data_IF_323005392103
#
_entry.id   IF_323005392103
#
_cell.length_a   1.000
_cell.length_b   1.000
_cell.length_c   1.000
_cell.angle_alpha   90.00
_cell.angle_beta   90.00
_cell.angle_gamma   90.00
#
_symmetry.space_group_name_H-M   'P 1'
#
loop_
_entity.id
_entity.type
_entity.pdbx_description
1 polymer ?
#
# COMPACT_ATOMS: atom_id res chain seq x y z
N UNK A 1 -24.71 -32.93 5.73
CA UNK A 1 -25.76 -31.53 5.60
C UNK A 1 -25.58 -30.36 6.03
N UNK A 2 -24.07 -29.67 6.36
CA UNK A 2 -24.29 -28.55 7.59
C UNK A 2 -23.66 -27.96 6.15
N UNK A 3 -22.81 -28.24 5.24
CA UNK A 3 -21.87 -27.29 3.85
C UNK A 3 -22.98 -26.66 2.74
N UNK A 4 -24.11 -27.07 2.87
CA UNK A 4 -25.14 -26.60 1.72
C UNK A 4 -25.83 -25.22 2.49
N UNK A 5 -26.13 -25.52 3.78
CA UNK A 5 -26.20 -24.54 4.56
C UNK A 5 -25.98 -23.02 4.87
N UNK A 6 -24.23 -23.22 4.83
CA UNK A 6 -23.49 -22.15 4.86
C UNK A 6 -23.11 -21.25 3.63
N UNK A 7 -23.71 -22.16 2.16
CA UNK A 7 -23.71 -21.68 0.94
C UNK A 7 -24.64 -21.10 0.70
N UNK A 8 -26.13 -21.12 1.13
CA UNK A 8 -26.94 -20.20 0.84
C UNK A 8 -26.96 -19.03 2.01
N UNK A 9 -26.83 -19.38 2.76
CA UNK A 9 -26.42 -17.89 4.00
C UNK A 9 -25.43 -17.13 3.34
N UNK A 10 -24.28 -17.69 3.02
CA UNK A 10 -22.86 -16.18 2.41
C UNK A 10 -23.77 -16.09 1.08
N UNK A 11 -24.84 -16.86 0.11
CA UNK A 11 -25.04 -15.78 -1.02
C UNK A 11 -26.18 -15.35 -1.22
N UNK A 12 -27.27 -14.66 0.22
CA UNK A 12 -27.96 -14.72 0.31
C UNK A 12 -27.79 -13.15 1.22
N UNK A 13 -26.58 -13.11 2.09
CA UNK A 13 -25.67 -11.94 2.70
C UNK A 13 -25.04 -11.31 1.74
N UNK A 14 -24.30 -11.95 0.78
CA UNK A 14 -23.82 -11.31 -0.56
C UNK A 14 -24.78 -10.36 -1.33
N UNK A 15 -25.92 -11.28 -1.57
CA UNK A 15 -26.90 -10.27 -2.37
C UNK A 15 -27.40 -9.05 -1.81
N UNK A 16 -27.78 -9.69 -0.45
CA UNK A 16 -28.62 -7.96 0.66
C UNK A 16 -27.05 -7.25 0.55
N UNK A 17 -25.89 -7.19 1.28
CA UNK A 17 -24.81 -6.52 1.18
C UNK A 17 -24.50 -5.96 -0.48
N UNK A 18 -24.81 -6.47 -1.34
CA UNK A 18 -24.58 -5.64 -2.94
C UNK A 18 -25.92 -4.91 -3.25
N UNK A 19 -27.01 -5.27 -2.72
CA UNK A 19 -28.42 -4.61 -2.80
C UNK A 19 -27.85 -3.16 -2.09
N UNK A 20 -27.86 -3.29 -1.28
CA UNK A 20 -27.53 -2.35 0.03
C UNK A 20 -26.08 -1.62 -0.45
N UNK A 21 -24.75 -2.03 -0.94
CA UNK A 21 -24.11 -1.33 -1.08
C UNK A 21 -24.45 -0.36 -2.91
N UNK A 22 -25.37 -0.68 -3.52
CA UNK A 22 -25.61 -0.19 -4.65
C UNK A 22 -26.84 1.29 -4.26
N UNK A 23 -27.57 0.72 -3.02
CA UNK A 23 -28.35 2.07 -2.79
C UNK A 23 -27.90 3.10 -1.90
N UNK A 24 -26.67 2.48 -1.33
CA UNK A 24 -26.20 3.65 -0.86
C UNK A 24 -24.95 4.05 -0.74
N UNK A 25 -24.15 3.28 -1.62
CA UNK A 25 -23.05 4.26 -2.20
C UNK A 25 -22.91 4.63 -3.57
N UNK A 26 -23.07 5.91 -3.70
CA UNK A 26 -22.66 6.45 -4.90
C UNK A 26 -21.10 6.47 -5.34
N UNK A 27 -21.05 5.33 -5.96
CA UNK A 27 -18.86 5.43 -6.06
C UNK A 27 -18.99 6.20 -7.74
N UNK A 28 -18.89 7.80 -7.73
CA UNK A 28 -18.69 8.27 -9.11
C UNK A 28 -17.44 8.01 -9.83
N UNK A 29 -16.84 7.61 -10.75
CA UNK A 29 -16.33 7.83 -11.66
C UNK A 29 -15.48 9.35 -11.64
N UNK A 30 -13.77 8.42 -10.45
CA UNK A 30 -13.19 10.14 -10.09
C UNK A 30 -12.76 10.50 -11.75
N UNK A 31 -13.01 12.09 -11.50
CA UNK A 31 -12.21 12.86 -12.46
C UNK A 31 -10.72 12.55 -12.47
N UNK A 32 -10.41 12.36 -14.29
CA UNK A 32 -9.68 12.11 -14.65
C UNK A 32 -7.92 12.88 -13.53
N UNK A 33 -7.36 12.50 -13.16
CA UNK A 33 -6.67 13.62 -13.07
C UNK A 33 -6.59 13.33 -11.06
N UNK A 34 -5.67 13.64 -10.16
CA UNK A 34 -5.46 13.61 -8.54
C UNK A 34 -6.13 14.89 -8.63
N UNK A 35 -6.70 15.20 -7.56
CA UNK A 35 -7.37 16.52 -7.01
C UNK A 35 -5.92 17.59 -6.96
N UNK A 36 -6.07 18.74 -7.42
CA UNK A 36 -4.79 19.87 -6.92
C UNK A 36 -4.70 20.05 -5.52
N UNK A 37 -3.59 19.72 -4.77
CA UNK A 37 -3.46 19.66 -3.42
C UNK A 37 -3.69 21.31 -2.72
N UNK A 38 -5.14 21.22 -1.85
CA UNK A 38 -5.39 22.09 -0.89
C UNK A 38 -4.03 22.63 -0.62
N UNK A 39 -4.22 24.23 -0.39
CA UNK A 39 -3.26 25.00 -0.05
C UNK A 39 -3.05 24.85 1.30
N UNK A 40 -1.44 25.16 1.29
CA UNK A 40 -0.89 24.84 2.95
C UNK A 40 -1.15 23.33 4.00
N UNK A 41 -1.85 22.74 3.48
CA UNK A 41 -1.59 20.96 4.33
C UNK A 41 -0.58 20.39 3.92
N UNK A 42 -0.09 19.73 4.98
CA UNK A 42 0.59 18.51 4.63
C UNK A 42 -0.02 17.03 4.37
N UNK A 43 0.75 16.28 3.47
CA UNK A 43 -0.74 14.89 3.44
C UNK A 43 0.37 13.54 4.28
N UNK A 44 -0.16 12.34 4.41
CA UNK A 44 0.55 11.66 4.25
C UNK A 44 0.64 10.85 3.65
N UNK A 45 1.69 10.16 2.96
CA UNK A 45 2.12 9.61 1.96
C UNK A 45 1.91 7.82 2.07
N UNK A 46 0.97 6.65 1.77
CA UNK A 46 1.41 5.84 1.69
C UNK A 46 1.58 5.12 0.33
N UNK A 47 2.39 4.04 0.63
CA UNK A 47 2.85 3.38 0.07
C UNK A 47 2.81 1.88 0.17
N UNK A 48 1.77 0.96 -0.89
CA UNK A 48 1.41 -0.27 -0.90
C UNK A 48 2.45 -0.92 -1.26
N UNK A 49 3.26 -2.13 -0.82
CA UNK A 49 4.06 -3.35 -1.46
C UNK A 49 3.33 -4.40 -1.53
N UNK A 50 2.47 -5.06 -2.28
CA UNK A 50 1.49 -5.86 -2.43
C UNK A 50 2.57 -6.85 -2.63
N UNK A 51 3.90 -7.48 -2.21
CA UNK A 51 4.29 -8.61 -2.40
C UNK A 51 4.61 -9.62 -1.21
N UNK A 52 4.25 -10.58 -1.26
CA UNK A 52 4.62 -11.77 -0.44
C UNK A 52 5.20 -13.08 -1.12
N UNK A 53 5.66 -13.81 -0.05
CA UNK A 53 6.16 -15.16 -0.13
C UNK A 53 5.70 -16.37 -0.14
N UNK A 54 4.22 -15.90 1.41
CA UNK A 54 3.12 -16.36 1.47
C UNK A 54 2.37 -16.21 1.43
N UNK A 55 0.84 -16.73 0.98
CA UNK A 55 -0.47 -15.82 1.85
C UNK A 55 -0.78 -16.44 2.59
N UNK A 56 -1.20 -15.80 3.27
CA UNK A 56 -2.44 -16.05 4.55
C UNK A 56 -3.45 -16.55 4.34
N UNK A 57 -3.98 -17.15 4.75
CA UNK A 57 -5.47 -17.23 4.06
C UNK A 57 -6.68 -16.56 4.70
N UNK A 58 -6.16 -15.30 5.43
CA UNK A 58 -7.54 -14.48 6.53
C UNK A 58 -7.29 -13.15 5.78
N UNK A 59 -5.97 -12.88 4.78
CA UNK A 59 -5.64 -11.92 4.00
C UNK A 59 -6.55 -11.46 3.42
N UNK A 60 -7.05 -10.07 3.34
CA UNK A 60 -7.60 -9.50 2.55
C UNK A 60 -7.38 -8.27 1.36
N UNK A 61 -6.16 -8.10 1.83
CA UNK A 61 -5.44 -6.73 1.07
C UNK A 61 -4.82 -7.17 -0.29
N UNK A 62 -4.85 -6.74 -1.21
CA UNK A 62 -4.22 -6.78 -2.51
C UNK A 62 -2.66 -7.10 -2.57
N UNK A 63 -2.68 -8.63 -2.84
CA UNK A 63 -0.99 -9.41 -3.06
C UNK A 63 -0.41 -10.03 -4.04
N UNK A 64 0.53 -9.99 -4.11
CA UNK A 64 0.96 -10.89 -5.51
C UNK A 64 2.50 -11.83 -4.76
N UNK A 65 2.65 -12.87 -5.75
CA UNK A 65 3.64 -13.65 -5.03
C UNK A 65 4.95 -12.79 -5.23
N UNK A 66 6.04 -12.81 -4.72
CA UNK A 66 6.87 -12.07 -4.85
C UNK A 66 7.89 -12.83 -5.69
N UNK A 67 8.58 -11.76 -6.77
CA UNK A 67 9.68 -11.94 -7.37
C UNK A 67 10.75 -11.16 -7.85
N UNK A 68 11.94 -11.34 -7.60
CA UNK A 68 12.35 -10.34 -8.24
C UNK A 68 12.53 -8.81 -9.14
N UNK A 69 12.23 -9.56 -10.12
CA UNK A 69 11.75 -9.10 -11.29
C UNK A 69 10.54 -8.17 -11.54
N UNK A 70 9.56 -8.89 -10.81
CA UNK A 70 8.14 -8.24 -10.70
C UNK A 70 8.21 -6.95 -9.81
N UNK A 71 8.90 -7.18 -8.53
CA UNK A 71 9.52 -6.03 -7.14
C UNK A 71 10.13 -5.03 -8.17
N UNK A 72 11.23 -4.93 -8.59
CA UNK A 72 12.11 -3.96 -9.48
C UNK A 72 11.43 -3.40 -10.04
N UNK A 73 10.46 -3.99 -11.39
CA UNK A 73 9.80 -3.48 -12.01
C UNK A 73 8.57 -2.77 -11.74
N UNK A 74 7.82 -2.67 -10.32
CA UNK A 74 7.28 -2.37 -9.34
C UNK A 74 7.77 -1.06 -8.89
N UNK A 75 8.91 -1.17 -8.22
CA UNK A 75 9.28 0.00 -7.48
C UNK A 75 9.89 0.89 -8.59
N UNK A 76 10.38 0.87 -9.82
CA UNK A 76 10.58 1.55 -10.95
C UNK A 76 9.26 2.42 -11.21
N UNK A 77 8.25 1.97 -11.36
CA UNK A 77 6.95 2.61 -11.46
C UNK A 77 6.43 3.75 -10.31
N UNK A 78 6.77 2.81 -9.24
CA UNK A 78 5.90 3.80 -8.01
C UNK A 78 6.60 4.84 -8.00
N UNK A 79 8.25 4.82 -7.98
CA UNK A 79 8.85 6.34 -8.11
C UNK A 79 9.08 7.51 -9.17
N UNK A 80 8.53 6.57 -10.12
CA UNK A 80 7.38 7.60 -11.13
C UNK A 80 6.53 7.74 -10.95
N UNK A 81 5.46 7.32 -10.36
CA UNK A 81 4.54 7.82 -10.04
C UNK A 81 4.47 9.11 -8.25
N UNK A 82 6.00 8.70 -7.31
CA UNK A 82 6.07 9.84 -6.44
C UNK A 82 6.64 11.19 -7.52
N UNK A 83 7.02 10.93 -8.12
CA UNK A 83 7.87 12.19 -9.02
C UNK A 83 6.51 12.86 -9.65
N UNK A 84 5.29 12.18 -10.02
CA UNK A 84 4.09 12.82 -10.86
C UNK A 84 3.56 13.45 -9.53
N UNK A 85 3.04 12.87 -8.47
CA UNK A 85 2.74 13.45 -7.14
C UNK A 85 3.41 14.75 -6.54
N UNK A 86 4.90 14.83 -6.98
CA UNK A 86 5.61 16.04 -6.63
C UNK A 86 4.98 16.97 -7.49
N UNK A 87 5.18 16.35 -9.06
CA UNK A 87 4.98 17.68 -9.79
C UNK A 87 3.75 18.19 -9.90
N UNK A 88 2.35 17.78 -9.10
CA UNK A 88 1.34 18.20 -9.19
C UNK A 88 1.54 19.13 -7.47
N UNK A 89 2.39 19.36 -7.16
CA UNK A 89 2.64 20.29 -5.77
C UNK A 89 2.46 19.78 -4.94
N UNK A 90 2.23 18.27 -4.49
CA UNK A 90 1.63 17.36 -3.10
C UNK A 90 2.95 18.00 -2.05
N UNK A 91 2.96 18.33 -0.81
CA UNK A 91 3.93 17.66 0.37
C UNK A 91 3.23 16.99 1.28
N UNK A 92 4.59 16.16 1.10
CA UNK A 92 4.19 15.15 2.79
C UNK A 92 5.26 15.34 3.84
N UNK A 93 4.78 15.02 5.03
CA UNK A 93 5.75 14.84 6.18
C UNK A 93 5.18 13.56 7.19
N UNK A 94 4.70 12.85 6.48
CA UNK A 94 4.65 11.18 7.11
C UNK A 94 4.86 10.40 6.08
N UNK A 95 5.08 9.51 5.97
CA UNK A 95 5.97 8.16 4.95
C UNK A 95 4.97 7.30 5.95
N UNK A 96 4.30 6.30 5.62
CA UNK A 96 3.47 4.87 5.85
C UNK A 96 3.79 3.62 4.97
N UNK A 97 4.06 2.72 5.20
CA UNK A 97 4.91 1.74 4.21
C UNK A 97 4.10 0.31 4.89
N UNK A 98 2.88 -0.39 4.07
CA UNK A 98 2.07 -1.19 4.21
C UNK A 98 1.98 -2.15 3.25
N UNK A 99 1.22 -3.18 3.74
CA UNK A 99 0.46 -3.74 2.53
C UNK A 99 0.86 -5.69 3.04
N UNK A 100 1.74 -5.94 1.81
CA UNK A 100 1.81 -7.65 2.30
C UNK A 100 2.91 -7.86 2.73
N UNK A 101 4.58 -7.73 2.11
CA UNK A 101 5.82 -7.88 3.20
C UNK A 101 6.78 -6.75 2.52
N UNK A 102 6.71 -5.53 2.73
CA UNK A 102 7.03 -4.63 2.74
C UNK A 102 8.71 -4.77 2.83
N UNK A 103 9.26 -5.68 4.09
CA UNK A 103 10.72 -5.81 3.50
C UNK A 103 11.49 -6.98 3.25
N UNK A 104 10.50 -7.39 2.27
CA UNK A 104 10.72 -8.42 1.20
C UNK A 104 11.99 -8.66 0.04
N UNK A 105 11.45 -7.14 -0.01
CA UNK A 105 12.85 -6.68 -1.08
C UNK A 105 13.34 -5.12 -0.72
N UNK A 106 14.36 -5.31 0.74
CA UNK A 106 14.88 -4.38 1.46
C UNK A 106 15.92 -3.44 0.92
N UNK A 107 16.53 -3.69 -0.14
CA UNK A 107 17.43 -2.44 -0.46
C UNK A 107 16.47 -2.13 -1.64
N UNK A 108 15.23 -2.39 -2.11
CA UNK A 108 14.25 -1.43 -3.70
C UNK A 108 13.46 -0.46 -2.33
N UNK A 109 13.21 -1.60 -1.25
CA UNK A 109 12.26 -0.05 0.12
C UNK A 109 13.50 1.02 0.22
N UNK A 110 14.76 0.68 0.99
CA UNK A 110 15.53 1.60 1.20
C UNK A 110 15.86 2.93 0.19
N UNK A 111 16.19 2.05 -0.62
CA UNK A 111 16.28 3.55 -1.88
C UNK A 111 15.13 4.07 -2.11
N UNK A 112 13.45 3.18 -2.22
CA UNK A 112 12.84 4.40 -2.80
C UNK A 112 12.67 4.94 -1.12
N UNK A 113 12.36 4.54 0.29
CA UNK A 113 12.67 5.55 1.44
C UNK A 113 13.59 6.66 1.19
N UNK A 114 14.89 6.51 0.77
CA UNK A 114 15.43 7.68 0.62
C UNK A 114 15.67 8.78 -0.72
N UNK A 115 14.75 8.02 -1.65
CA UNK A 115 14.15 8.91 -2.69
C UNK A 115 13.26 10.03 -2.56
N UNK A 116 12.19 9.04 -0.98
CA UNK A 116 10.81 9.80 -0.79
C UNK A 116 11.63 11.13 0.21
N UNK A 117 12.71 10.88 0.77
CA UNK A 117 13.12 11.51 1.64
C UNK A 117 13.80 12.83 0.96
N UNK A 118 14.33 12.31 -0.26
CA UNK A 118 15.12 13.60 -0.92
C UNK A 118 13.78 14.55 -1.62
N UNK A 119 13.19 14.15 -1.59
CA UNK A 119 11.67 14.92 -2.77
C UNK A 119 10.54 15.40 -1.54
N UNK A 120 10.69 15.12 -0.37
CA UNK A 120 9.41 15.53 0.66
C UNK A 120 10.06 15.61 1.82
N UNK A 121 9.62 17.17 2.38
CA UNK A 121 9.61 17.33 3.96
C UNK A 121 9.62 15.84 4.99
N UNK A 122 9.53 14.41 4.94
CA UNK A 122 9.57 13.83 5.82
C UNK A 122 10.27 13.52 6.96
N UNK A 123 9.51 13.83 8.10
CA UNK A 123 9.42 13.92 9.63
C UNK A 123 9.53 12.64 9.75
N UNK A 124 8.57 11.61 9.82
CA UNK A 124 8.23 10.07 10.18
C UNK A 124 7.68 9.71 8.97
N UNK A 125 8.79 8.07 9.15
CA UNK A 125 8.76 6.86 8.65
C UNK A 125 7.96 5.64 9.56
N UNK A 126 6.88 5.20 9.01
CA UNK A 126 6.49 3.77 9.71
C UNK A 126 6.68 2.55 8.46
N UNK A 127 6.78 1.84 8.86
CA UNK A 127 6.77 1.08 8.13
C UNK A 127 6.13 -0.85 8.85
N UNK A 128 5.63 -1.25 8.20
CA UNK A 128 4.92 -2.39 8.25
C UNK A 128 5.90 -3.68 8.25
N UNK A 129 6.06 -4.98 8.65
CA UNK A 129 6.42 -5.75 8.35
C UNK A 129 6.00 -7.17 9.28
N UNK A 130 6.47 -8.66 8.11
CA UNK A 130 6.65 -9.84 8.94
C UNK A 130 8.02 -10.23 9.88
N UNK A 131 7.26 -10.28 10.94
CA UNK A 131 8.77 -11.03 12.38
C UNK A 131 9.74 -11.85 11.42
N UNK A 132 9.46 -12.28 10.86
CA UNK A 132 10.53 -13.30 9.81
C UNK A 132 11.18 -12.73 8.66
N UNK A 133 10.61 -11.16 8.41
CA UNK A 133 11.69 -10.76 7.78
C UNK A 133 12.71 -9.38 8.22
N UNK A 134 12.53 -9.19 9.45
CA UNK A 134 13.37 -8.32 10.13
C UNK A 134 14.42 -9.05 10.91
N UNK A 135 15.33 -8.46 10.78
CA UNK A 135 16.90 -9.21 10.96
C UNK A 135 17.45 -7.18 11.92
N UNK A 136 18.27 -7.46 12.90
CA UNK A 136 19.09 -6.59 13.85
C UNK A 136 19.59 -5.93 12.86
N UNK A 137 19.99 -6.00 11.77
CA UNK A 137 20.81 -5.55 10.82
C UNK A 137 20.09 -4.65 9.93
N UNK A 138 18.86 -5.25 9.41
CA UNK A 138 17.99 -4.37 9.15
C UNK A 138 17.26 -3.27 10.06
N UNK A 139 16.94 -3.26 11.02
CA UNK A 139 16.36 -2.17 11.99
C UNK A 139 17.55 -1.35 12.01
N UNK A 140 18.48 -1.54 11.68
CA UNK A 140 20.22 -0.62 12.18
C UNK A 140 20.06 0.26 11.09
N UNK A 141 19.91 -0.42 9.67
CA UNK A 141 20.15 0.64 8.65
C UNK A 141 18.49 0.99 8.49
N UNK A 142 17.80 1.12 8.52
CA UNK A 142 16.18 1.31 8.67
C UNK A 142 16.01 3.34 9.75
N UNK A 143 16.70 2.53 11.05
CA UNK A 143 16.81 3.37 11.61
C UNK A 143 18.19 4.67 11.58
N UNK A 144 18.94 4.56 10.46
CA UNK A 144 20.16 5.60 9.30
C UNK A 144 19.14 6.27 8.89
N UNK A 145 17.75 6.14 8.07
CA UNK A 145 17.25 6.69 7.37
C UNK A 145 16.39 7.59 7.94
#
# INVERSE_FOLDING_TARGET
MRFSQAKIITSATSYFMNQYTKHYLHVEKPSLGLPPPPEAKKYLLYIHVPFCTMFCPYCSFNKFTYTKEAATKYYLHLRDEILYVKELGYDFNYLVIGGGTPLIDEEELIETIEFVKKLFSIEHVSCETDPNHIQKETVTRLKGL
#
